data_IF_722776554954
#
_entry.id   IF_722776554954
#
_cell.length_a   1.000
_cell.length_b   1.000
_cell.length_c   1.000
_cell.angle_alpha   90.00
_cell.angle_beta   90.00
_cell.angle_gamma   90.00
#
_symmetry.space_group_name_H-M   'P 1'
#
loop_
_entity.id
_entity.type
_entity.pdbx_description
1 polymer ?
#
# COMPACT_ATOMS: atom_id res chain seq x y z
N UNK A 1 -9.03 29.99 54.03
CA UNK A 1 -8.02 29.11 54.25
C UNK A 1 -8.44 28.03 52.89
N UNK A 2 -8.20 28.29 51.47
CA UNK A 2 -8.16 27.93 50.15
C UNK A 2 -7.09 26.94 49.60
N UNK A 3 -6.60 25.80 49.64
CA UNK A 3 -5.62 25.45 48.80
C UNK A 3 -6.31 23.81 48.51
N UNK A 4 -6.81 23.86 47.62
CA UNK A 4 -7.47 22.55 46.48
C UNK A 4 -6.63 22.48 45.47
N UNK A 5 -5.50 21.34 45.65
CA UNK A 5 -4.87 21.19 44.43
C UNK A 5 -4.44 19.78 44.53
N UNK A 6 -5.21 19.01 43.84
CA UNK A 6 -4.73 17.91 42.23
C UNK A 6 -3.27 16.49 42.90
N UNK A 7 -3.86 15.84 42.90
CA UNK A 7 -4.42 14.81 41.76
C UNK A 7 -3.15 14.63 40.73
N UNK A 8 -1.85 14.10 41.18
CA UNK A 8 -1.13 13.93 40.17
C UNK A 8 -0.88 12.73 39.40
N UNK A 9 -2.24 12.45 38.55
CA UNK A 9 -2.18 10.75 38.07
C UNK A 9 -2.38 11.02 36.59
N UNK A 10 -2.61 12.43 36.52
CA UNK A 10 -3.55 12.31 34.87
C UNK A 10 -2.75 12.52 33.68
N UNK A 11 -1.49 11.75 33.49
CA UNK A 11 -0.47 12.16 32.72
C UNK A 11 -0.26 11.17 31.08
N UNK A 12 -1.34 9.67 31.13
CA UNK A 12 -1.37 8.89 29.85
C UNK A 12 -2.64 9.68 28.61
N UNK A 13 -2.14 10.81 28.41
CA UNK A 13 -2.97 11.34 27.38
C UNK A 13 -1.74 11.41 26.50
N UNK A 14 -2.14 10.28 25.63
CA UNK A 14 -0.92 9.39 24.75
C UNK A 14 -0.68 10.42 23.61
N UNK A 15 1.19 10.44 23.23
CA UNK A 15 1.88 10.67 22.39
C UNK A 15 1.11 9.98 21.09
N UNK A 16 0.43 10.20 20.48
CA UNK A 16 -0.01 9.68 18.93
C UNK A 16 1.41 9.43 18.44
N UNK A 17 2.04 8.84 18.55
CA UNK A 17 3.66 8.57 17.67
C UNK A 17 3.11 8.25 16.21
N UNK A 18 2.96 9.55 15.55
CA UNK A 18 2.64 9.75 14.16
C UNK A 18 4.11 8.91 13.63
N UNK A 19 4.00 7.85 13.85
CA UNK A 19 4.77 6.95 12.59
C UNK A 19 4.28 7.60 11.15
N UNK A 20 5.25 7.80 10.27
CA UNK A 20 4.87 8.13 8.80
C UNK A 20 3.76 6.78 8.69
N UNK A 21 2.56 6.55 8.27
CA UNK A 21 1.89 5.79 8.18
C UNK A 21 2.75 5.53 6.62
N UNK A 22 2.93 4.36 6.74
CA UNK A 22 2.94 3.49 5.32
C UNK A 22 1.21 4.07 4.68
N UNK A 23 1.70 5.20 3.58
CA UNK A 23 0.34 5.87 3.06
C UNK A 23 -0.19 4.70 2.14
N UNK A 24 -1.67 4.27 2.43
CA UNK A 24 -2.03 2.82 2.17
C UNK A 24 -2.46 3.33 0.59
N UNK A 25 -1.52 3.05 -0.76
CA UNK A 25 -1.69 3.75 -1.43
C UNK A 25 -2.80 2.93 -2.10
N UNK A 26 -3.86 4.33 -2.36
CA UNK A 26 -4.91 3.67 -3.28
C UNK A 26 -4.03 3.75 -4.76
N UNK A 27 -4.06 2.83 -4.99
CA UNK A 27 -3.77 1.93 -6.50
C UNK A 27 -4.59 2.03 -7.43
N UNK A 28 -4.38 3.20 -8.17
CA UNK A 28 -4.17 2.80 -9.94
C UNK A 28 -3.67 2.80 -10.71
N UNK A 29 -3.45 1.40 -11.49
CA UNK A 29 -2.95 1.18 -12.40
C UNK A 29 -3.32 1.26 -13.75
N UNK A 30 -1.86 1.23 -14.55
CA UNK A 30 -1.96 1.71 -15.77
C UNK A 30 -1.30 0.01 -16.73
N UNK A 31 -1.44 0.11 -17.79
CA UNK A 31 -0.96 -1.10 -18.76
C UNK A 31 0.34 -0.29 -19.61
N UNK A 32 1.43 -0.98 -19.19
CA UNK A 32 2.19 -0.94 -19.88
C UNK A 32 2.73 -1.90 -20.74
N UNK A 33 2.36 -1.77 -22.03
CA UNK A 33 2.47 -2.28 -23.03
C UNK A 33 4.19 -1.79 -24.26
N UNK A 34 4.98 -2.93 -24.01
CA UNK A 34 6.05 -2.95 -25.55
C UNK A 34 5.79 -3.08 -26.39
N UNK A 35 5.50 -2.10 -27.26
CA UNK A 35 4.89 -2.74 -28.75
C UNK A 35 6.13 -4.18 -29.48
N UNK A 36 7.14 -3.85 -29.34
CA UNK A 36 7.76 -4.53 -30.24
C UNK A 36 8.99 -5.33 -29.45
N UNK A 37 9.19 -5.16 -28.00
CA UNK A 37 10.17 -6.05 -27.20
C UNK A 37 9.68 -6.27 -25.85
N UNK A 38 9.94 -7.74 -25.83
CA UNK A 38 8.97 -8.40 -24.50
C UNK A 38 10.08 -7.92 -23.20
N UNK A 39 9.36 -6.97 -22.58
CA UNK A 39 9.89 -6.75 -21.18
C UNK A 39 10.17 -8.47 -20.37
N UNK A 40 11.28 -8.45 -20.24
CA UNK A 40 11.38 -9.70 -18.58
C UNK A 40 11.32 -8.92 -17.35
N UNK A 41 10.18 -9.24 -16.56
CA UNK A 41 9.80 -8.50 -15.70
C UNK A 41 9.20 -9.85 -14.76
N UNK A 42 9.08 -9.54 -13.45
CA UNK A 42 8.34 -10.35 -12.49
C UNK A 42 7.17 -9.78 -11.91
N UNK A 43 5.81 -9.91 -11.33
CA UNK A 43 4.86 -9.76 -10.61
C UNK A 43 5.33 -9.58 -9.14
N UNK A 44 5.17 -8.44 -8.37
CA UNK A 44 5.14 -8.17 -7.39
C UNK A 44 4.62 -8.87 -5.94
N UNK A 45 3.56 -9.54 -6.39
CA UNK A 45 2.36 -10.37 -5.73
C UNK A 45 2.90 -11.42 -5.62
N UNK A 46 3.48 -11.88 -6.51
CA UNK A 46 3.47 -13.56 -7.00
C UNK A 46 4.89 -13.89 -7.32
N UNK A 47 5.49 -13.15 -7.57
CA UNK A 47 7.10 -12.97 -7.89
C UNK A 47 7.29 -14.49 -9.37
N UNK A 48 6.15 -14.21 -9.97
CA UNK A 48 6.07 -15.30 -11.40
C UNK A 48 6.42 -14.40 -12.83
N UNK A 49 7.22 -14.89 -13.86
CA UNK A 49 7.67 -13.94 -14.87
C UNK A 49 7.88 -15.01 -15.63
N UNK A 50 8.36 -14.38 -16.95
CA UNK A 50 8.48 -13.53 -17.52
C UNK A 50 6.70 -13.25 -18.22
N UNK A 51 5.92 -11.99 -17.82
CA UNK A 51 4.60 -11.68 -17.68
C UNK A 51 5.07 -10.81 -19.62
N UNK A 52 3.52 -10.75 -19.79
CA UNK A 52 3.61 -9.94 -21.28
C UNK A 52 2.81 -8.77 -21.16
N UNK A 53 1.87 -8.07 -19.95
CA UNK A 53 1.38 -7.18 -19.61
C UNK A 53 2.35 -6.43 -17.97
N UNK A 54 2.79 -5.60 -17.92
CA UNK A 54 2.83 -5.30 -16.71
C UNK A 54 1.49 -4.12 -16.22
N UNK A 55 1.05 -3.97 -15.40
CA UNK A 55 0.35 -3.42 -14.45
C UNK A 55 0.82 -2.68 -13.57
N UNK A 56 1.24 -0.84 -14.07
CA UNK A 56 1.80 -0.13 -13.56
C UNK A 56 1.26 0.55 -12.40
N UNK A 57 1.28 0.78 -11.31
CA UNK A 57 0.77 2.07 -10.40
C UNK A 57 1.59 3.13 -10.52
N UNK A 58 0.31 3.73 -10.97
CA UNK A 58 0.57 5.33 -11.45
C UNK A 58 1.35 6.25 -10.28
N UNK A 59 0.99 5.91 -9.01
CA UNK A 59 1.59 6.74 -7.73
C UNK A 59 2.98 5.84 -6.98
N UNK A 60 2.92 4.67 -6.73
CA UNK A 60 3.82 3.75 -6.34
C UNK A 60 4.47 2.83 -6.78
N UNK A 61 4.41 2.71 -8.54
CA UNK A 61 5.38 1.93 -9.12
C UNK A 61 5.34 0.80 -8.70
N UNK A 62 4.38 0.26 -7.86
CA UNK A 62 4.08 -1.34 -7.96
C UNK A 62 3.37 -2.01 -9.50
N UNK A 63 4.26 -3.13 -9.79
CA UNK A 63 4.34 -4.07 -10.66
C UNK A 63 3.49 -5.06 -10.42
N UNK A 64 2.55 -5.47 -11.05
CA UNK A 64 1.39 -6.66 -10.34
C UNK A 64 0.75 -7.11 -12.51
N UNK A 65 1.03 -8.34 -12.28
CA UNK A 65 0.65 -9.37 -13.70
C UNK A 65 -1.42 -9.20 -13.32
N UNK A 66 -1.43 -9.19 -15.01
CA UNK A 66 -3.33 -9.37 -14.83
C UNK A 66 -3.89 -10.24 -14.14
N UNK A 67 -3.29 -11.19 -13.92
CA UNK A 67 -3.73 -12.63 -13.16
C UNK A 67 -3.59 -12.28 -11.91
N UNK A 68 -2.87 -11.71 -11.34
CA UNK A 68 -3.17 -10.53 -9.77
C UNK A 68 -4.22 -9.68 -9.77
N UNK A 69 -4.36 -8.79 -10.84
CA UNK A 69 -4.85 -7.86 -11.33
C UNK A 69 -6.50 -8.57 -10.56
N UNK A 70 -6.61 -8.88 -11.49
CA UNK A 70 -8.31 -9.88 -11.60
C UNK A 70 -8.42 -10.79 -10.11
N UNK A 71 -7.53 -11.25 -9.49
CA UNK A 71 -7.31 -11.79 -7.65
C UNK A 71 -8.01 -10.78 -7.08
N UNK A 72 -7.67 -9.33 -7.31
CA UNK A 72 -7.77 -8.37 -6.57
C UNK A 72 -9.39 -8.34 -5.57
N UNK A 73 -10.34 -8.95 -6.95
CA UNK A 73 -12.14 -8.31 -6.43
C UNK A 73 -12.00 -9.54 -5.51
N UNK A 74 -11.77 -10.24 -4.81
CA UNK A 74 -12.02 -11.21 -4.03
C UNK A 74 -11.28 -11.14 -2.33
N UNK A 75 -10.42 -10.19 -2.18
CA UNK A 75 -9.41 -9.39 -1.02
C UNK A 75 -9.95 -8.59 -0.46
N UNK A 76 -10.91 -7.88 -1.33
CA UNK A 76 -11.65 -6.48 -0.31
C UNK A 76 -12.75 -6.58 0.58
N UNK A 77 -13.09 -8.44 0.77
CA UNK A 77 -14.12 -8.69 1.86
C UNK A 77 -13.59 -9.26 2.94
N UNK A 78 -12.25 -8.71 3.38
CA UNK A 78 -11.84 -9.15 5.15
C UNK A 78 -12.18 -7.88 5.69
#
# INVERSE_FOLDING_TARGET
MLTSQLHLWDLDKGVKTAVASHSSCEHSFVILKTDNTMVQWYCNDCYAGPGWLIYECQYCRYYRCGTCMMRTTSSMLS
#
